data_IF_154535961251
#
_entry.id   IF_154535961251
#
_cell.length_a   1.000
_cell.length_b   1.000
_cell.length_c   1.000
_cell.angle_alpha   90.00
_cell.angle_beta   90.00
_cell.angle_gamma   90.00
#
_symmetry.space_group_name_H-M   'P 1'
#
loop_
_entity.id
_entity.type
_entity.pdbx_description
1 polymer ?
#
# COMPACT_ATOMS: atom_id res chain seq x y z
N UNK A 1 -3.92 0.15 4.12
CA UNK A 1 -4.38 1.34 4.97
C UNK A 1 -5.49 2.40 4.67
N UNK A 2 -5.77 2.80 3.50
CA UNK A 2 -6.73 3.88 3.20
C UNK A 2 -8.08 2.62 2.93
N UNK A 3 -7.91 1.45 2.42
CA UNK A 3 -9.29 0.27 2.24
C UNK A 3 -9.60 -0.11 3.79
N UNK A 4 -8.86 0.11 4.56
CA UNK A 4 -9.21 -0.73 5.91
C UNK A 4 -9.02 -2.56 5.52
N UNK A 5 -8.11 -2.22 5.41
CA UNK A 5 -7.48 -3.84 4.84
C UNK A 5 -8.50 -4.60 3.87
N UNK A 6 -9.51 -4.15 3.58
CA UNK A 6 -10.10 -4.96 1.92
C UNK A 6 -9.16 -4.96 0.88
N UNK A 7 -7.99 -4.07 0.64
CA UNK A 7 -7.10 -4.24 -0.37
C UNK A 7 -6.14 -4.76 0.21
N UNK A 8 -5.52 -5.94 -0.48
CA UNK A 8 -4.33 -6.75 0.12
C UNK A 8 -3.01 -6.48 -0.65
N UNK A 9 -1.85 -5.70 0.02
CA UNK A 9 -0.40 -5.35 -0.22
C UNK A 9 0.10 -6.72 0.02
N UNK A 10 0.36 -7.20 -1.19
CA UNK A 10 1.13 -8.66 -1.21
C UNK A 10 2.55 -9.05 -1.21
N UNK A 11 3.52 -10.13 -0.61
CA UNK A 11 4.89 -9.84 -0.93
C UNK A 11 4.83 -10.41 -2.27
N UNK A 12 6.02 -10.03 -3.47
CA UNK A 12 6.43 -10.52 -4.22
C UNK A 12 7.74 -10.24 -4.66
N UNK A 13 8.32 -11.30 -5.25
CA UNK A 13 9.93 -11.52 -5.77
C UNK A 13 9.91 -11.64 -7.09
N UNK A 14 11.12 -11.10 -7.56
CA UNK A 14 11.64 -11.15 -8.84
C UNK A 14 13.15 -12.52 -8.46
N UNK A 15 13.00 -13.51 -9.79
CA UNK A 15 14.10 -14.65 -9.88
C UNK A 15 14.65 -14.36 -11.07
N UNK A 16 15.82 -14.71 -10.78
CA UNK A 16 16.98 -14.55 -11.94
C UNK A 16 17.30 -15.76 -12.70
N UNK A 17 17.65 -15.51 -13.47
CA UNK A 17 18.05 -16.65 -14.93
C UNK A 17 19.36 -16.91 -14.73
N UNK A 18 19.99 -17.96 -15.70
CA UNK A 18 21.11 -18.27 -15.65
C UNK A 18 21.52 -17.83 -16.97
N UNK A 19 20.36 -18.21 -18.19
CA UNK A 19 20.79 -18.21 -19.55
C UNK A 19 20.12 -16.58 -20.16
N UNK A 20 19.38 -16.30 -19.71
CA UNK A 20 18.21 -14.94 -20.07
C UNK A 20 18.92 -14.02 -19.45
N UNK A 21 19.00 -12.22 -19.92
CA UNK A 21 18.72 -11.28 -19.03
C UNK A 21 17.39 -10.28 -19.30
N UNK A 22 17.02 -10.03 -18.00
CA UNK A 22 15.85 -9.35 -17.79
C UNK A 22 15.88 -7.97 -17.27
N UNK A 23 15.29 -7.07 -18.03
CA UNK A 23 15.18 -5.42 -17.49
C UNK A 23 13.56 -5.36 -17.23
N UNK A 24 13.36 -4.38 -16.41
CA UNK A 24 11.96 -4.12 -15.68
C UNK A 24 12.37 -2.79 -15.08
N UNK A 25 10.77 -1.55 -15.92
CA UNK A 25 11.08 -0.51 -14.96
C UNK A 25 10.08 -1.10 -13.80
N UNK A 26 9.65 -0.75 -12.87
CA UNK A 26 9.08 -0.45 -11.63
C UNK A 26 8.67 0.94 -11.63
N UNK A 27 7.18 1.40 -11.89
CA UNK A 27 6.53 2.79 -11.82
C UNK A 27 6.00 3.19 -10.52
N UNK A 28 5.88 3.86 -9.49
CA UNK A 28 5.55 3.85 -8.18
C UNK A 28 4.31 5.16 -8.41
N UNK A 29 3.07 4.81 -7.97
CA UNK A 29 2.28 5.88 -7.89
C UNK A 29 2.00 6.32 -6.26
N UNK A 30 2.78 7.04 -5.87
CA UNK A 30 2.19 7.06 -4.03
C UNK A 30 1.86 8.70 -4.13
N UNK A 31 1.05 9.11 -2.90
CA UNK A 31 0.24 10.32 -2.52
C UNK A 31 1.78 11.01 -2.26
N UNK A 32 1.58 12.71 -2.14
CA UNK A 32 2.62 13.49 -1.48
C UNK A 32 2.41 13.24 -0.09
N UNK A 33 3.51 13.84 -0.31
CA UNK A 33 4.37 12.95 1.22
C UNK A 33 3.61 13.85 2.71
N UNK A 34 2.78 14.94 2.37
CA UNK A 34 1.97 15.55 3.75
C UNK A 34 1.05 15.05 3.54
N UNK A 35 0.28 14.20 2.66
CA UNK A 35 -1.11 13.63 2.38
C UNK A 35 -1.46 12.74 4.13
N UNK A 36 -2.15 13.21 4.70
CA UNK A 36 -3.17 12.21 5.39
C UNK A 36 -3.46 10.95 4.85
N UNK A 37 -2.63 9.48 5.48
CA UNK A 37 -3.43 8.71 5.24
C UNK A 37 -3.91 7.79 6.32
N UNK A 38 -4.91 7.33 6.37
CA UNK A 38 -5.67 6.40 7.33
C UNK A 38 -6.65 5.81 6.73
N UNK A 39 -7.70 4.42 7.26
CA UNK A 39 -8.77 4.12 7.14
C UNK A 39 -9.97 5.14 6.41
N UNK A 40 -10.36 4.98 5.34
CA UNK A 40 -11.35 5.73 4.75
C UNK A 40 -12.47 6.02 5.49
N UNK A 41 -13.17 6.87 5.83
CA UNK A 41 -14.24 6.76 6.84
C UNK A 41 -15.19 6.48 6.44
N UNK A 42 -15.55 5.78 5.06
CA UNK A 42 -17.29 5.84 3.94
C UNK A 42 -16.94 3.63 4.52
N UNK A 43 -15.48 3.31 5.14
CA UNK A 43 -15.51 2.16 5.16
C UNK A 43 -15.06 1.57 6.61
N UNK A 44 -15.40 2.51 7.30
CA UNK A 44 -15.79 2.35 9.07
C UNK A 44 -16.90 2.02 9.25
N UNK A 45 -17.39 0.91 10.21
CA UNK A 45 -18.46 0.69 11.00
C UNK A 45 -18.24 0.09 12.31
N UNK A 46 -19.33 -0.46 12.76
CA UNK A 46 -19.40 -1.20 14.09
C UNK A 46 -19.06 -2.69 13.51
N UNK A 47 -19.57 -3.12 12.65
CA UNK A 47 -18.80 -3.98 12.40
C UNK A 47 -17.11 -4.25 11.43
N UNK A 48 -16.62 -3.17 11.16
CA UNK A 48 -15.35 -3.06 10.43
C UNK A 48 -14.83 -1.65 11.41
N UNK A 49 -14.35 -1.89 12.17
CA UNK A 49 -13.64 -1.19 13.09
C UNK A 49 -12.31 -0.67 12.22
N UNK A 50 -11.58 0.65 12.61
CA UNK A 50 -10.55 0.92 12.29
C UNK A 50 -9.27 -0.06 12.44
N UNK A 51 -8.62 -0.64 11.34
CA UNK A 51 -7.60 -1.60 11.44
C UNK A 51 -6.23 -0.75 11.16
N UNK A 52 -5.97 0.58 11.66
CA UNK A 52 -4.72 1.14 11.22
C UNK A 52 -4.87 2.36 11.20
N UNK A 53 -4.02 3.05 12.12
CA UNK A 53 -3.34 4.73 12.48
C UNK A 53 -3.35 5.14 11.47
N UNK A 54 -4.20 6.67 11.56
CA UNK A 54 -3.60 7.57 11.06
C UNK A 54 -2.55 8.75 11.24
N UNK A 55 -2.19 8.58 9.70
CA UNK A 55 -0.53 9.87 9.82
C UNK A 55 -0.38 10.50 8.08
N UNK A 56 0.65 11.09 8.58
CA UNK A 56 0.92 12.06 7.36
C UNK A 56 1.74 10.50 6.19
N UNK A 57 1.90 10.90 5.26
CA UNK A 57 2.45 9.33 4.15
C UNK A 57 4.01 9.68 4.32
N UNK A 58 4.79 11.04 4.53
CA UNK A 58 6.13 10.70 5.24
C UNK A 58 6.16 10.20 6.31
N UNK A 59 5.36 9.77 7.53
CA UNK A 59 5.73 8.84 8.79
C UNK A 59 5.33 7.67 8.49
N UNK A 60 5.20 7.22 7.36
CA UNK A 60 4.69 5.21 7.28
C UNK A 60 6.26 4.83 6.76
#
# INVERSE_FOLDING_TARGET
>A
VLSNGKYKSVLHRSLVSKDDVRMSWAVFCVPPLETIIGPLPQLINENNPPLFTTKSYKEF
#
